data_IF_313902773757
#
_entry.id   IF_313902773757
#
_cell.length_a   1.000
_cell.length_b   1.000
_cell.length_c   1.000
_cell.angle_alpha   90.00
_cell.angle_beta   90.00
_cell.angle_gamma   90.00
#
_symmetry.space_group_name_H-M   'P 1'
#
loop_
_entity.id
_entity.type
_entity.pdbx_description
1 polymer ?
#
# COMPACT_ATOMS: atom_id res chain seq x y z
N UNK A 1 -44.54 -15.92 -73.20
CA UNK A 1 -43.59 -15.00 -73.77
C UNK A 1 -43.34 -14.32 -73.09
N UNK A 2 -42.20 -13.77 -72.23
CA UNK A 2 -42.39 -11.91 -71.74
C UNK A 2 -42.27 -11.42 -70.19
N UNK A 3 -41.95 -12.13 -69.11
CA UNK A 3 -41.65 -10.88 -68.15
C UNK A 3 -42.60 -9.48 -67.85
N UNK A 4 -42.86 -9.70 -66.61
CA UNK A 4 -42.50 -8.42 -65.53
C UNK A 4 -42.58 -8.93 -63.77
N UNK A 5 -41.58 -9.22 -63.60
CA UNK A 5 -41.04 -9.12 -62.09
C UNK A 5 -41.17 -7.90 -61.39
N UNK A 6 -41.87 -7.27 -60.39
CA UNK A 6 -41.42 -5.81 -59.50
C UNK A 6 -41.05 -6.36 -58.82
N UNK A 7 -39.67 -5.69 -58.35
CA UNK A 7 -38.82 -6.01 -57.88
C UNK A 7 -39.03 -4.57 -56.54
N UNK A 8 -39.75 -5.05 -55.15
CA UNK A 8 -40.27 -4.14 -54.02
C UNK A 8 -39.12 -3.99 -53.55
N UNK A 9 -37.84 -2.95 -53.62
CA UNK A 9 -36.98 -2.57 -52.70
C UNK A 9 -37.43 -2.34 -51.33
N UNK A 10 -37.36 -2.92 -50.55
CA UNK A 10 -37.13 -2.43 -49.05
C UNK A 10 -35.91 -1.71 -48.65
N UNK A 11 -35.71 -0.73 -48.47
CA UNK A 11 -34.31 -0.01 -47.48
C UNK A 11 -34.69 -0.13 -46.18
N UNK A 12 -34.16 -0.93 -45.47
CA UNK A 12 -34.02 -0.91 -44.31
C UNK A 12 -32.32 0.07 -44.05
N UNK A 13 -32.67 1.06 -43.71
CA UNK A 13 -31.47 1.38 -42.83
C UNK A 13 -31.40 1.17 -41.15
N UNK A 14 -30.36 0.25 -41.42
CA UNK A 14 -29.93 0.12 -39.62
C UNK A 14 -29.04 1.13 -39.75
N UNK A 15 -29.41 2.35 -38.75
CA UNK A 15 -28.87 3.54 -38.43
C UNK A 15 -28.30 2.48 -36.60
N UNK A 16 -27.26 2.10 -37.11
CA UNK A 16 -26.10 1.98 -35.90
C UNK A 16 -26.33 2.79 -34.83
N UNK A 17 -26.45 2.65 -33.59
CA UNK A 17 -26.81 3.52 -32.53
C UNK A 17 -25.60 2.85 -31.89
N UNK A 18 -24.18 3.23 -32.23
CA UNK A 18 -23.36 2.98 -31.00
C UNK A 18 -23.24 3.82 -30.25
N UNK A 19 -23.53 3.61 -28.87
CA UNK A 19 -23.34 4.35 -27.64
C UNK A 19 -22.07 5.15 -27.59
N UNK A 20 -22.34 6.25 -27.62
CA UNK A 20 -21.37 7.44 -27.71
C UNK A 20 -20.39 7.06 -26.35
N UNK A 21 -19.32 7.00 -26.23
CA UNK A 21 -18.77 7.05 -25.52
C UNK A 21 -18.96 8.47 -24.81
N UNK A 22 -19.02 7.93 -23.01
CA UNK A 22 -19.33 9.42 -22.13
C UNK A 22 -18.46 10.06 -21.97
N UNK A 23 -17.91 11.07 -22.98
CA UNK A 23 -16.78 12.36 -22.73
C UNK A 23 -17.03 12.15 -20.75
N UNK A 24 -15.99 12.06 -20.04
CA UNK A 24 -15.94 12.50 -18.97
C UNK A 24 -16.07 14.13 -18.56
N UNK A 25 -17.27 14.64 -18.42
CA UNK A 25 -17.66 15.54 -17.94
C UNK A 25 -16.91 16.64 -17.18
N UNK A 26 -15.68 17.28 -17.46
CA UNK A 26 -14.97 17.73 -16.20
C UNK A 26 -16.09 18.93 -15.57
N UNK A 27 -16.09 18.16 -14.23
CA UNK A 27 -16.96 19.46 -13.80
C UNK A 27 -16.31 21.06 -13.60
N UNK A 28 -17.74 22.22 -14.00
CA UNK A 28 -16.70 23.18 -13.65
C UNK A 28 -16.62 23.65 -11.82
N UNK A 29 -15.15 24.11 -12.20
CA UNK A 29 -14.46 24.43 -11.10
C UNK A 29 -15.98 25.05 -10.48
N UNK A 30 -15.58 25.14 -8.71
CA UNK A 30 -16.82 26.00 -7.71
C UNK A 30 -15.88 26.97 -6.91
N UNK A 31 -15.59 28.08 -8.10
CA UNK A 31 -14.28 29.46 -7.53
C UNK A 31 -15.93 29.97 -6.39
N UNK A 32 -16.88 29.74 -6.15
CA UNK A 32 -17.60 30.41 -5.70
C UNK A 32 -18.32 29.77 -4.34
N UNK A 33 -17.54 28.32 -3.90
CA UNK A 33 -17.85 27.49 -2.93
C UNK A 33 -19.51 27.20 -2.70
N UNK A 34 -20.27 27.15 -4.21
CA UNK A 34 -21.25 26.80 -4.09
C UNK A 34 -22.11 25.39 -3.68
N UNK A 35 -21.01 24.65 -3.56
CA UNK A 35 -20.92 23.33 -3.33
C UNK A 35 -20.33 22.68 -1.84
N UNK A 36 -20.33 21.69 -1.96
CA UNK A 36 -20.00 21.14 -0.23
C UNK A 36 -18.25 20.99 -0.47
N UNK A 37 -17.60 20.47 -1.52
CA UNK A 37 -16.59 19.86 -2.43
C UNK A 37 -15.59 20.93 -2.31
N UNK A 38 -14.82 21.95 -0.94
CA UNK A 38 -13.51 22.35 -0.89
C UNK A 38 -12.20 21.35 -1.60
N UNK A 39 -12.30 20.17 -2.34
CA UNK A 39 -11.53 19.65 -2.83
C UNK A 39 -11.66 19.92 -4.51
N UNK A 40 -12.68 21.01 -5.27
CA UNK A 40 -12.71 20.81 -6.69
C UNK A 40 -12.66 22.73 -6.91
N UNK A 41 -11.88 23.42 -5.94
CA UNK A 41 -12.31 24.94 -6.21
C UNK A 41 -11.00 25.89 -6.48
N UNK A 42 -10.38 24.78 -6.62
CA UNK A 42 -8.65 25.42 -7.37
C UNK A 42 -8.66 24.37 -9.17
N UNK A 43 -7.72 25.09 -9.63
CA UNK A 43 -7.60 25.08 -10.95
C UNK A 43 -6.34 23.61 -11.07
N UNK A 44 -7.20 22.60 -11.47
CA UNK A 44 -6.06 21.39 -11.57
C UNK A 44 -5.13 21.78 -12.88
N UNK A 45 -3.91 21.18 -12.45
CA UNK A 45 -2.63 21.23 -13.08
C UNK A 45 -2.25 20.06 -13.92
N UNK A 46 -1.99 20.11 -14.92
CA UNK A 46 -1.29 18.64 -15.53
C UNK A 46 -0.30 18.01 -15.20
N UNK A 47 0.28 16.82 -14.75
CA UNK A 47 1.94 16.56 -14.58
C UNK A 47 2.43 15.73 -15.51
N UNK A 48 3.36 16.41 -16.30
CA UNK A 48 3.84 15.32 -17.19
C UNK A 48 4.23 13.88 -16.92
N UNK A 49 3.80 13.16 -17.31
CA UNK A 49 3.96 11.29 -17.09
C UNK A 49 5.17 11.17 -18.01
N UNK A 50 5.78 10.01 -17.25
CA UNK A 50 6.80 9.14 -17.92
C UNK A 50 6.45 7.68 -18.39
N UNK A 51 7.61 7.46 -19.05
CA UNK A 51 6.86 5.64 -19.55
C UNK A 51 7.04 4.90 -18.22
N UNK A 52 6.15 4.63 -17.78
CA UNK A 52 6.30 3.04 -16.59
C UNK A 52 6.37 1.73 -17.02
N UNK A 53 7.46 1.28 -16.67
CA UNK A 53 7.66 -0.16 -16.94
C UNK A 53 7.24 -1.21 -15.63
N UNK A 54 6.71 -2.49 -15.67
CA UNK A 54 6.64 -2.98 -14.96
C UNK A 54 7.68 -4.36 -15.23
N UNK A 55 8.38 -4.94 -14.18
CA UNK A 55 9.18 -5.82 -13.92
C UNK A 55 9.38 -6.78 -12.67
N UNK A 56 10.58 -8.00 -12.89
CA UNK A 56 10.94 -8.42 -11.61
C UNK A 56 10.15 -10.13 -11.43
N UNK A 57 9.71 -10.71 -10.61
CA UNK A 57 9.53 -11.92 -10.71
C UNK A 57 7.99 -12.22 -10.85
N UNK A 58 7.64 -11.84 -12.41
CA UNK A 58 6.24 -11.87 -13.48
C UNK A 58 6.62 -12.39 -14.26
N UNK A 59 5.89 -12.69 -15.10
CA UNK A 59 5.66 -13.71 -16.44
C UNK A 59 5.71 -12.79 -17.57
N UNK A 60 4.94 -11.50 -17.33
CA UNK A 60 4.54 -10.69 -18.23
C UNK A 60 5.02 -9.38 -17.82
N UNK A 61 6.79 -9.03 -18.33
CA UNK A 61 7.20 -7.74 -17.76
C UNK A 61 6.75 -6.92 -19.17
N UNK A 62 6.49 -5.69 -18.67
CA UNK A 62 6.09 -4.47 -19.89
C UNK A 62 5.75 -3.16 -19.69
N UNK A 63 5.46 -2.14 -20.61
CA UNK A 63 5.46 -0.55 -20.09
C UNK A 63 3.74 -0.71 -19.81
N UNK A 64 3.68 -0.18 -19.06
CA UNK A 64 2.28 0.61 -18.70
C UNK A 64 1.33 1.14 -19.48
N UNK A 65 0.16 0.62 -20.23
CA UNK A 65 -0.71 1.84 -20.86
C UNK A 65 -2.08 2.36 -19.70
N UNK A 66 -1.54 3.47 -19.70
CA UNK A 66 -2.24 4.62 -18.80
C UNK A 66 -3.95 5.11 -19.51
N UNK A 67 -3.77 4.46 -20.91
CA UNK A 67 -5.22 4.82 -21.28
C UNK A 67 -5.70 3.91 -20.95
N UNK A 68 -5.74 2.73 -20.46
CA UNK A 68 -6.57 2.03 -20.26
C UNK A 68 -7.17 1.55 -18.68
N UNK A 69 -6.63 2.39 -17.97
CA UNK A 69 -6.51 2.77 -16.48
C UNK A 69 -7.75 3.81 -15.67
N UNK A 70 -8.48 3.72 -15.03
CA UNK A 70 -9.04 4.51 -14.45
C UNK A 70 -8.16 5.81 -13.36
N UNK A 71 -8.90 6.38 -13.31
CA UNK A 71 -8.13 7.95 -12.64
C UNK A 71 -8.69 8.01 -11.16
N UNK A 72 -7.97 7.83 -10.42
CA UNK A 72 -8.52 8.27 -8.79
C UNK A 72 -7.78 9.49 -8.28
N UNK A 73 -8.68 10.01 -7.25
CA UNK A 73 -8.21 11.12 -6.14
C UNK A 73 -8.18 10.51 -5.34
N UNK A 74 -6.59 11.29 -4.75
CA UNK A 74 -6.32 11.02 -3.23
C UNK A 74 -5.89 12.75 -2.71
N UNK A 75 -6.16 12.67 -1.43
CA UNK A 75 -6.21 13.91 -0.63
C UNK A 75 -4.46 13.45 0.41
N UNK A 76 -3.51 14.67 -0.05
CA UNK A 76 -2.16 14.52 1.00
C UNK A 76 -2.01 15.62 1.30
N UNK A 77 -1.23 16.10 2.61
CA UNK A 77 -0.30 16.83 3.12
C UNK A 77 0.85 16.54 3.00
N UNK A 78 1.67 16.94 2.28
CA UNK A 78 3.06 16.39 2.14
C UNK A 78 4.04 17.20 3.16
N UNK A 79 4.42 16.68 3.57
CA UNK A 79 5.67 16.97 4.92
C UNK A 79 7.04 16.27 4.54
N UNK A 80 7.52 16.99 4.69
CA UNK A 80 9.15 16.39 4.84
C UNK A 80 9.68 16.55 6.39
N UNK A 81 10.57 15.26 6.22
CA UNK A 81 11.41 14.94 7.37
C UNK A 81 12.91 15.69 7.49
N UNK A 82 13.12 16.53 7.84
CA UNK A 82 14.04 17.11 8.39
C UNK A 82 15.74 16.33 9.06
N UNK A 83 16.62 17.00 8.80
CA UNK A 83 17.93 15.96 9.46
C UNK A 83 17.96 16.09 10.84
N UNK A 84 17.26 16.58 11.16
CA UNK A 84 17.66 16.94 12.87
C UNK A 84 16.06 16.18 13.45
N UNK A 85 15.28 15.51 12.88
CA UNK A 85 14.22 14.87 13.41
C UNK A 85 13.08 15.57 13.01
N UNK A 86 13.16 16.70 12.93
CA UNK A 86 12.13 17.41 13.07
C UNK A 86 11.02 17.29 11.65
N UNK A 87 9.95 18.05 11.37
CA UNK A 87 9.37 18.08 9.91
C UNK A 87 8.94 19.68 9.51
N UNK A 88 8.70 19.19 8.52
CA UNK A 88 8.17 20.68 7.72
C UNK A 88 7.34 20.60 7.11
N UNK A 89 5.79 20.98 7.31
CA UNK A 89 4.72 21.37 6.03
C UNK A 89 4.98 21.70 4.56
N UNK A 90 5.16 20.99 3.76
CA UNK A 90 5.67 21.30 2.01
C UNK A 90 4.13 21.98 1.63
N UNK A 91 2.86 21.62 1.84
CA UNK A 91 1.76 21.73 1.59
C UNK A 91 0.16 20.79 1.43
N UNK A 92 -0.64 21.69 0.91
CA UNK A 92 -1.88 20.51 0.95
C UNK A 92 -2.46 20.38 -0.60
N UNK A 93 -2.75 19.07 -1.33
CA UNK A 93 -3.01 19.09 -2.39
C UNK A 93 -4.14 17.95 -2.54
N UNK A 94 -4.68 17.77 -3.81
CA UNK A 94 -5.62 16.85 -4.56
C UNK A 94 -4.52 16.08 -5.58
N UNK A 95 -3.91 15.03 -5.43
CA UNK A 95 -3.34 14.64 -6.72
C UNK A 95 -4.29 13.57 -7.42
N UNK A 96 -4.76 13.52 -8.42
CA UNK A 96 -5.55 12.65 -9.53
C UNK A 96 -4.40 11.36 -10.50
N UNK A 97 -4.70 10.42 -10.33
CA UNK A 97 -3.61 9.94 -11.47
C UNK A 97 -3.91 8.01 -10.93
N UNK A 98 -3.07 7.31 -11.52
CA UNK A 98 -3.47 5.91 -12.03
C UNK A 98 -2.69 5.00 -10.35
N UNK A 99 -3.92 4.56 -9.87
CA UNK A 99 -3.28 3.31 -8.75
C UNK A 99 -2.18 2.20 -9.20
N UNK A 100 -1.23 2.31 -8.24
CA UNK A 100 -0.57 1.20 -8.17
C UNK A 100 -1.46 -0.14 -8.33
N UNK A 101 -2.44 -0.39 -7.47
CA UNK A 101 -3.22 -1.54 -7.37
C UNK A 101 -4.13 -1.60 -8.80
N UNK A 102 -4.72 -0.80 -9.81
CA UNK A 102 -4.78 -0.90 -10.85
C UNK A 102 -3.86 -1.25 -11.81
N UNK A 103 -2.67 -0.39 -12.05
CA UNK A 103 -1.55 -0.67 -12.40
C UNK A 103 -1.04 -2.20 -12.53
N UNK A 104 -1.12 -2.97 -11.19
CA UNK A 104 -0.47 -4.33 -10.88
C UNK A 104 -1.25 -5.27 -11.10
N UNK A 105 -2.82 -4.89 -11.27
CA UNK A 105 -4.00 -6.28 -11.04
C UNK A 105 -4.11 -6.81 -12.29
N UNK A 106 -3.03 -6.55 -13.14
CA UNK A 106 -2.59 -7.71 -14.50
C UNK A 106 -1.76 -8.01 -14.61
N UNK A 107 -0.66 -8.45 -13.93
CA UNK A 107 0.36 -8.81 -13.53
C UNK A 107 -0.03 -10.07 -13.26
N UNK A 108 0.85 -11.23 -13.59
CA UNK A 108 0.81 -12.81 -13.83
C UNK A 108 1.90 -12.97 -12.75
N UNK A 109 2.25 -13.31 -11.30
CA UNK A 109 3.21 -13.23 -10.26
C UNK A 109 4.17 -14.88 -11.10
N UNK A 110 5.03 -14.70 -10.73
CA UNK A 110 6.34 -15.67 -10.98
C UNK A 110 7.45 -15.66 -9.87
N UNK A 111 6.71 -15.63 -8.67
CA UNK A 111 7.51 -16.08 -7.23
C UNK A 111 8.57 -16.32 -7.36
N UNK A 112 9.40 -16.28 -7.61
CA UNK A 112 11.08 -17.07 -6.79
C UNK A 112 10.77 -18.28 -5.82
N UNK A 113 10.21 -17.62 -4.88
CA UNK A 113 10.30 -18.67 -3.78
C UNK A 113 8.83 -19.35 -3.88
N UNK A 114 8.32 -19.27 -5.03
CA UNK A 114 6.48 -19.53 -5.19
C UNK A 114 6.73 -21.38 -5.05
N UNK A 115 7.38 -22.21 -5.10
CA UNK A 115 7.35 -23.56 -4.66
C UNK A 115 7.24 -23.96 -3.35
N UNK A 116 8.12 -23.05 -2.45
CA UNK A 116 8.52 -22.90 -0.77
C UNK A 116 7.42 -21.91 -0.06
N UNK A 117 7.06 -21.14 -1.00
CA UNK A 117 5.97 -20.22 -0.51
C UNK A 117 5.04 -19.41 -1.08
N UNK A 118 3.82 -20.55 -1.39
CA UNK A 118 2.57 -19.64 -2.17
C UNK A 118 2.39 -18.49 -1.95
N UNK A 119 1.79 -18.35 -0.84
CA UNK A 119 1.17 -16.67 -0.19
C UNK A 119 1.71 -15.74 -0.76
N UNK A 120 1.08 -14.41 -1.35
CA UNK A 120 1.24 -13.22 -1.80
C UNK A 120 1.87 -12.28 -0.71
N UNK A 121 1.64 -12.92 0.18
CA UNK A 121 2.30 -11.60 1.60
C UNK A 121 3.62 -11.38 1.73
N UNK A 122 4.40 -12.24 1.10
CA UNK A 122 5.81 -11.83 1.29
C UNK A 122 6.41 -10.92 0.01
N UNK A 123 5.90 -10.83 -0.54
CA UNK A 123 5.90 -10.12 -1.88
C UNK A 123 5.97 -8.86 -1.20
N UNK A 124 7.14 -7.53 -1.92
CA UNK A 124 7.16 -6.14 -2.21
C UNK A 124 7.82 -5.66 -3.31
N UNK A 125 7.28 -4.29 -3.75
CA UNK A 125 7.83 -3.60 -5.09
C UNK A 125 8.77 -2.30 -4.45
N UNK A 126 9.71 -2.53 -5.96
CA UNK A 126 10.25 -1.38 -5.90
C UNK A 126 9.73 -0.50 -6.74
N UNK A 127 9.87 0.69 -6.65
CA UNK A 127 9.21 2.04 -7.40
C UNK A 127 10.60 2.53 -7.45
N UNK A 128 11.07 2.86 -8.72
CA UNK A 128 11.90 3.89 -8.57
C UNK A 128 12.07 4.79 -10.35
N UNK A 129 13.02 6.14 -10.13
CA UNK A 129 13.05 7.03 -11.20
C UNK A 129 14.86 6.86 -11.75
N UNK A 130 14.36 7.23 -13.00
CA UNK A 130 16.12 7.78 -13.98
C UNK A 130 16.83 8.80 -13.23
N UNK A 131 16.51 8.61 -11.87
CA UNK A 131 17.19 9.27 -11.22
C UNK A 131 17.85 8.92 -10.07
N UNK A 132 17.74 7.45 -9.97
CA UNK A 132 18.16 6.81 -8.84
C UNK A 132 17.88 6.91 -7.41
N UNK A 133 16.11 7.63 -7.79
CA UNK A 133 15.60 7.27 -6.51
C UNK A 133 14.93 6.31 -6.44
N UNK A 134 14.61 5.69 -5.09
CA UNK A 134 13.95 4.18 -4.99
C UNK A 134 12.79 4.22 -3.79
N UNK A 135 11.91 3.82 -3.98
CA UNK A 135 10.88 3.26 -2.30
C UNK A 135 10.66 1.90 -2.49
N UNK A 136 10.16 1.61 -1.51
CA UNK A 136 9.68 0.04 -1.28
C UNK A 136 8.20 0.55 -1.04
N UNK A 137 7.06 -0.56 -1.31
CA UNK A 137 5.78 -0.79 -0.39
C UNK A 137 5.82 -2.42 -0.19
N UNK A 138 4.87 -2.78 0.43
CA UNK A 138 4.96 -4.52 0.80
C UNK A 138 3.67 -4.29 -0.05
N UNK A 139 3.43 -5.92 -0.47
CA UNK A 139 2.07 -6.30 -1.39
C UNK A 139 1.01 -6.19 -0.47
N UNK A 140 1.70 -6.22 0.46
CA UNK A 140 0.19 -6.01 2.04
C UNK A 140 -0.10 -4.73 1.61
N UNK A 141 0.43 -3.44 1.81
CA UNK A 141 -0.09 -2.17 1.49
C UNK A 141 -0.58 -1.79 0.28
N UNK A 142 -0.67 -2.70 -0.83
CA UNK A 142 -1.69 -2.65 -2.13
C UNK A 142 -2.78 -3.68 -1.94
N UNK A 143 -3.04 -4.67 -1.69
CA UNK A 143 -3.59 -5.38 -1.65
C UNK A 143 -4.73 -5.83 -0.48
N UNK A 144 -4.33 -5.39 0.74
CA UNK A 144 -4.94 -5.90 2.21
C UNK A 144 -6.09 -5.05 2.89
N UNK A 145 -5.42 -3.35 2.31
CA UNK A 145 -6.28 -2.25 3.33
C UNK A 145 -8.09 -2.82 2.59
N UNK A 146 -8.61 -1.25 3.67
CA UNK A 146 -10.01 -1.17 2.96
C UNK A 146 -9.89 -0.59 1.74
N UNK A 147 -9.23 0.43 1.11
CA UNK A 147 -8.81 1.36 0.55
C UNK A 147 -7.67 1.22 -0.43
N UNK A 148 -8.38 -0.10 -1.26
CA UNK A 148 -6.87 -0.48 -2.38
C UNK A 148 -6.59 0.75 -3.48
N UNK A 149 -7.19 1.78 -3.79
CA UNK A 149 -6.93 2.22 -5.11
C UNK A 149 -6.30 3.93 -4.80
N UNK A 150 -5.70 3.73 -3.53
CA UNK A 150 -5.14 5.28 -2.74
C UNK A 150 -3.15 5.64 -3.08
N UNK A 151 -3.07 4.39 -3.54
CA UNK A 151 -1.67 5.04 -3.41
C UNK A 151 -1.20 4.97 -5.70
N UNK A 152 -1.51 6.21 -5.83
CA UNK A 152 -1.64 6.31 -7.07
C UNK A 152 0.31 6.92 -7.77
N UNK A 153 0.25 7.13 -8.87
CA UNK A 153 0.79 7.55 -10.13
C UNK A 153 0.27 8.88 -10.56
N UNK A 154 0.59 9.88 -9.99
CA UNK A 154 0.10 11.54 -10.22
C UNK A 154 0.10 11.73 -11.85
N UNK A 155 -1.04 12.31 -12.50
CA UNK A 155 -0.77 12.43 -13.75
C UNK A 155 -1.39 14.22 -13.58
N UNK A 156 -2.43 14.44 -12.74
CA UNK A 156 -2.43 15.81 -11.74
C UNK A 156 -2.30 16.13 -10.40
N UNK A 157 -2.66 17.80 -10.16
CA UNK A 157 -2.41 17.89 -8.63
C UNK A 157 -3.14 19.22 -8.85
N UNK A 158 -3.66 19.52 -7.59
CA UNK A 158 -4.12 20.93 -7.66
C UNK A 158 -4.10 21.23 -5.94
N UNK A 159 -4.46 22.31 -5.67
CA UNK A 159 -3.50 22.80 -4.37
C UNK A 159 -5.31 22.69 -3.47
N UNK A 160 -4.85 22.71 -2.31
CA UNK A 160 -5.90 22.89 -1.00
C UNK A 160 -6.06 24.15 -0.47
N UNK A 161 -6.31 25.11 -0.71
CA UNK A 161 -5.89 26.48 -0.75
C UNK A 161 -7.02 26.69 0.96
N UNK A 162 -6.24 27.29 1.98
CA UNK A 162 -7.07 27.27 2.83
C UNK A 162 -7.66 28.60 2.92
N UNK A 163 -9.16 28.74 3.61
CA UNK A 163 -10.02 30.01 2.86
C UNK A 163 -9.77 31.39 4.20
N UNK A 164 -9.09 31.40 4.88
CA UNK A 164 -8.62 32.49 5.82
C UNK A 164 -7.39 32.89 5.43
N UNK A 165 -6.27 31.82 5.17
CA UNK A 165 -4.75 32.29 4.65
C UNK A 165 -4.28 32.57 3.54
N UNK A 166 -5.21 31.88 2.44
CA UNK A 166 -5.27 32.14 1.32
C UNK A 166 -3.77 31.31 0.85
N UNK A 167 -2.78 30.65 1.68
CA UNK A 167 -1.73 30.60 1.70
C UNK A 167 -1.52 29.67 0.08
N UNK A 168 -0.82 30.24 -0.78
CA UNK A 168 -0.72 29.13 -2.28
C UNK A 168 1.02 28.48 -1.89
N UNK A 169 0.38 27.28 -1.68
CA UNK A 169 1.90 25.89 -1.24
C UNK A 169 2.27 25.99 -3.03
N UNK A 170 3.73 25.47 -3.23
CA UNK A 170 4.37 25.40 -4.15
C UNK A 170 4.03 24.29 -4.87
N UNK A 171 3.42 23.93 -6.43
CA UNK A 171 3.40 22.72 -6.94
C UNK A 171 3.99 21.90 -7.37
N UNK A 172 3.70 20.73 -7.43
CA UNK A 172 5.08 19.65 -8.41
C UNK A 172 4.75 20.06 -9.39
N UNK A 173 5.92 19.78 -10.58
CA UNK A 173 5.98 20.59 -11.78
C UNK A 173 6.12 19.15 -12.60
N UNK A 174 5.67 17.66 -11.91
CA UNK A 174 6.47 16.30 -12.53
C UNK A 174 5.40 15.22 -12.06
N UNK A 175 4.91 14.44 -12.66
CA UNK A 175 4.89 13.30 -12.38
C UNK A 175 5.28 12.62 -10.87
N UNK A 176 4.24 12.24 -9.80
CA UNK A 176 4.96 11.53 -8.39
C UNK A 176 4.30 9.99 -8.56
N UNK A 177 4.71 9.57 -7.60
CA UNK A 177 4.42 8.45 -6.85
C UNK A 177 3.69 9.45 -5.54
N UNK A 178 2.65 8.96 -4.97
CA UNK A 178 1.37 9.35 -3.84
C UNK A 178 1.36 8.49 -2.96
N UNK A 179 1.56 8.58 -1.41
CA UNK A 179 1.48 7.63 -0.86
C UNK A 179 0.81 8.27 0.83
N UNK A 180 -0.35 8.14 0.31
CA UNK A 180 -1.39 9.23 0.88
C UNK A 180 -1.59 8.95 3.13
N UNK A 181 -1.48 7.54 2.77
CA UNK A 181 -1.36 7.57 4.43
C UNK A 181 -0.18 7.63 4.82
N UNK A 182 0.88 8.22 4.58
CA UNK A 182 2.47 8.46 5.07
C UNK A 182 2.18 9.40 5.74
N UNK A 183 2.55 9.75 6.98
CA UNK A 183 2.61 10.73 7.75
C UNK A 183 4.04 12.22 6.94
N UNK A 184 4.58 11.29 7.17
CA UNK A 184 6.11 11.94 5.92
C UNK A 184 6.50 10.93 4.92
N UNK A 185 5.94 12.63 4.32
CA UNK A 185 5.97 11.98 2.18
C UNK A 185 6.90 11.70 1.24
N UNK A 186 8.27 10.96 2.28
CA UNK A 186 9.60 10.50 1.86
C UNK A 186 9.48 9.57 0.61
N UNK A 187 8.33 8.96 0.89
CA UNK A 187 8.15 7.63 -0.36
C UNK A 187 7.41 8.50 -1.66
N UNK A 188 7.06 9.95 -1.44
CA UNK A 188 6.98 10.48 -2.82
C UNK A 188 8.06 10.72 -3.75
N UNK A 189 8.25 9.91 -4.59
CA UNK A 189 9.45 10.31 -5.37
C UNK A 189 8.93 10.66 -7.14
N UNK A 190 9.67 11.39 -7.61
CA UNK A 190 9.34 12.50 -8.59
C UNK A 190 9.38 11.56 -10.22
N UNK A 191 8.60 11.13 -11.31
CA UNK A 191 8.90 10.98 -12.29
C UNK A 191 9.46 9.06 -12.18
N UNK A 192 8.34 8.11 -11.71
CA UNK A 192 8.60 6.80 -11.52
C UNK A 192 8.48 6.49 -12.77
N UNK A 193 9.43 5.51 -13.35
CA UNK A 193 10.00 4.82 -14.58
C UNK A 193 9.82 3.66 -14.70
N UNK A 194 9.80 2.55 -13.49
CA UNK A 194 9.98 1.39 -13.11
C UNK A 194 9.36 1.30 -11.42
N UNK A 195 8.54 -0.52 -12.22
CA UNK A 195 7.94 -1.10 -10.68
C UNK A 195 8.73 -2.21 -10.98
N UNK A 196 9.82 -3.02 -9.80
CA UNK A 196 10.22 -3.98 -9.96
C UNK A 196 9.46 -4.85 -8.82
N UNK A 197 8.78 -6.15 -9.07
CA UNK A 197 8.07 -7.12 -7.96
C UNK A 197 9.17 -8.04 -7.26
N UNK A 198 9.55 -8.14 -6.30
CA UNK A 198 10.39 -9.00 -5.65
C UNK A 198 9.44 -10.17 -4.41
N UNK A 199 10.03 -11.13 -4.17
CA UNK A 199 9.85 -11.70 -2.83
C UNK A 199 10.99 -11.45 -1.76
N UNK A 200 10.50 -10.96 -0.63
CA UNK A 200 11.95 -11.30 0.32
C UNK A 200 12.85 -12.48 -0.30
N UNK A 201 13.96 -12.08 0.34
CA UNK A 201 15.21 -12.89 0.46
C UNK A 201 15.76 -13.62 1.66
N UNK A 202 14.54 -14.50 1.70
CA UNK A 202 14.29 -15.16 3.42
C UNK A 202 13.84 -16.58 3.27
N UNK A 203 14.84 -17.53 3.41
CA UNK A 203 14.47 -18.88 3.54
C UNK A 203 13.83 -19.04 4.79
N UNK A 204 12.62 -19.85 5.40
CA UNK A 204 12.18 -20.15 5.92
C UNK A 204 11.96 -21.48 5.67
N UNK A 205 11.96 -22.87 6.43
CA UNK A 205 11.09 -24.01 6.41
C UNK A 205 9.97 -24.06 6.73
N UNK A 206 8.65 -24.41 6.17
CA UNK A 206 7.84 -24.11 6.29
C UNK A 206 7.15 -25.76 6.71
N UNK A 207 6.42 -25.81 7.62
CA UNK A 207 5.82 -26.83 8.34
C UNK A 207 4.44 -27.05 8.39
N UNK A 208 3.47 -26.65 7.27
CA UNK A 208 2.02 -26.89 7.39
C UNK A 208 1.21 -27.93 8.78
N UNK A 209 0.65 -27.42 9.80
CA UNK A 209 -0.30 -28.44 10.73
C UNK A 209 1.25 -28.65 12.22
N UNK A 210 1.78 -27.85 11.71
CA UNK A 210 2.77 -27.73 13.06
C UNK A 210 1.87 -27.98 14.50
N UNK A 211 1.67 -27.96 15.26
CA UNK A 211 1.22 -28.26 17.39
C UNK A 211 2.34 -28.90 17.84
N UNK A 212 2.43 -28.73 18.93
CA UNK A 212 2.18 -27.30 19.73
C UNK A 212 2.66 -26.59 19.11
N UNK A 213 2.24 -24.87 18.07
CA UNK A 213 2.90 -23.81 17.69
C UNK A 213 3.16 -23.09 19.10
N UNK A 214 4.03 -22.91 19.85
CA UNK A 214 4.16 -22.38 20.87
C UNK A 214 5.83 -21.99 20.70
N UNK A 215 5.80 -20.52 20.74
CA UNK A 215 7.19 -19.22 20.97
C UNK A 215 6.42 -18.47 22.11
N UNK A 216 7.50 -19.06 22.95
CA UNK A 216 7.91 -17.77 24.57
C UNK A 216 8.46 -16.77 24.04
N UNK A 217 9.04 -16.36 23.11
CA UNK A 217 9.97 -15.23 22.74
C UNK A 217 9.92 -15.40 21.08
N UNK A 218 10.22 -13.88 20.86
CA UNK A 218 10.83 -13.88 19.43
C UNK A 218 12.35 -13.19 19.44
N UNK A 219 13.20 -13.40 17.82
CA UNK A 219 13.97 -12.77 18.09
C UNK A 219 13.77 -11.45 16.67
N UNK A 220 14.30 -10.17 17.01
CA UNK A 220 14.31 -9.20 16.86
C UNK A 220 16.11 -8.43 15.97
N UNK A 221 16.13 -8.45 14.73
CA UNK A 221 17.43 -7.82 14.26
C UNK A 221 16.65 -6.36 14.52
N UNK A 222 18.26 -5.65 15.29
CA UNK A 222 17.86 -4.33 15.54
C UNK A 222 18.72 -3.81 14.35
N UNK A 223 18.37 -2.31 13.85
CA UNK A 223 19.05 -1.42 13.13
C UNK A 223 20.68 -1.72 12.40
N UNK A 224 20.90 -1.29 13.67
CA UNK A 224 22.30 -1.92 13.84
C UNK A 224 23.14 -3.29 13.38
N UNK A 225 22.48 -4.37 13.04
CA UNK A 225 22.27 -5.61 12.83
C UNK A 225 22.07 -6.63 14.00
N UNK A 226 22.19 -6.28 15.40
CA UNK A 226 22.62 -6.89 16.27
C UNK A 226 21.10 -7.96 16.96
N UNK A 227 21.43 -8.74 16.85
CA UNK A 227 20.31 -9.71 17.23
C UNK A 227 19.78 -9.53 18.95
N UNK A 228 18.49 -9.20 18.85
CA UNK A 228 17.89 -9.04 20.52
C UNK A 228 16.92 -10.04 20.71
N UNK A 229 16.52 -10.26 21.60
CA UNK A 229 15.41 -11.26 22.32
C UNK A 229 14.77 -10.98 23.04
N UNK A 230 13.31 -10.88 22.23
CA UNK A 230 12.10 -10.25 23.13
C UNK A 230 11.27 -11.58 23.91
N UNK A 231 11.59 -11.25 24.97
CA UNK A 231 10.73 -12.15 26.12
C UNK A 231 9.46 -11.59 26.98
N UNK A 232 9.58 -10.22 27.12
CA UNK A 232 8.66 -9.63 27.53
C UNK A 232 8.43 -8.13 26.60
N UNK A 233 7.09 -7.23 27.34
CA UNK A 233 6.89 -5.98 26.52
C UNK A 233 7.21 -5.04 27.87
N UNK A 234 7.80 -3.97 27.90
CA UNK A 234 8.19 -3.08 28.74
C UNK A 234 6.85 -2.75 29.41
N UNK A 235 6.53 -2.82 30.57
CA UNK A 235 5.86 -2.47 31.30
C UNK A 235 5.36 -0.75 31.67
N UNK A 236 6.21 -0.20 31.07
CA UNK A 236 5.88 1.35 30.72
C UNK A 236 4.76 1.03 29.47
N UNK A 237 4.48 0.52 28.41
CA UNK A 237 3.49 0.41 27.61
C UNK A 237 2.38 -0.47 27.71
N UNK A 238 1.46 0.37 27.22
CA UNK A 238 -0.16 -0.11 27.73
C UNK A 238 -0.89 -0.94 26.38
N UNK A 239 -1.65 -1.67 27.30
CA UNK A 239 -2.55 -2.60 25.92
C UNK A 239 -3.44 -1.55 25.54
N UNK A 240 -3.95 -1.65 23.97
CA UNK A 240 -4.86 -1.02 23.69
C UNK A 240 -5.86 -2.14 23.07
N UNK A 241 -7.09 -2.31 22.69
CA UNK A 241 -8.25 -3.16 22.68
C UNK A 241 -8.97 -2.26 20.60
N UNK A 242 -8.46 -3.34 19.98
CA UNK A 242 -9.48 -2.74 18.49
C UNK A 242 -10.43 -3.97 18.69
N UNK A 243 -11.73 -3.44 18.58
CA UNK A 243 -12.85 -4.02 17.95
C UNK A 243 -13.12 -4.14 16.34
N UNK A 244 -12.78 -5.44 15.85
CA UNK A 244 -12.58 -6.09 14.42
C UNK A 244 -13.43 -7.31 13.91
N UNK A 245 -13.65 -7.50 12.47
CA UNK A 245 -14.35 -8.42 12.72
C UNK A 245 -13.03 -9.53 12.19
N UNK A 246 -12.58 -10.26 12.53
CA UNK A 246 -11.68 -11.14 11.96
C UNK A 246 -11.92 -11.62 10.83
N UNK A 247 -11.42 -11.30 9.60
CA UNK A 247 -12.08 -12.12 8.18
C UNK A 247 -10.53 -12.72 7.74
N UNK A 248 -10.39 -14.03 7.35
CA UNK A 248 -9.27 -14.40 6.32
C UNK A 248 -9.63 -14.99 4.81
N UNK A 249 -9.17 -14.39 3.88
CA UNK A 249 -9.28 -15.07 2.44
C UNK A 249 -9.51 -16.40 2.36
N UNK A 250 -8.94 -16.94 2.68
CA UNK A 250 -9.02 -18.65 2.71
C UNK A 250 -10.44 -19.32 3.38
N UNK A 251 -10.62 -18.87 4.73
CA UNK A 251 -11.81 -19.55 5.80
C UNK A 251 -12.58 -18.53 6.31
N UNK A 252 -12.79 -17.19 5.74
CA UNK A 252 -14.07 -16.41 6.00
C UNK A 252 -13.95 -15.79 7.37
N UNK A 253 -14.73 -15.94 8.06
CA UNK A 253 -14.62 -15.47 9.57
C UNK A 253 -14.05 -16.15 10.11
N UNK A 254 -13.56 -15.71 11.15
CA UNK A 254 -12.23 -16.34 12.28
C UNK A 254 -12.78 -15.75 13.62
N UNK A 255 -13.10 -14.76 13.86
CA UNK A 255 -13.84 -14.15 15.24
C UNK A 255 -14.37 -13.24 14.99
N UNK A 256 -14.92 -12.57 15.75
CA UNK A 256 -15.67 -11.45 16.27
C UNK A 256 -15.28 -10.66 17.82
N UNK A 257 -14.38 -11.35 18.37
CA UNK A 257 -13.65 -10.69 19.30
C UNK A 257 -13.24 -10.19 19.25
N UNK A 258 -12.71 -9.08 20.19
CA UNK A 258 -11.97 -7.51 20.31
C UNK A 258 -10.48 -8.33 20.24
N UNK A 259 -9.60 -7.51 19.67
CA UNK A 259 -8.21 -8.18 20.10
C UNK A 259 -7.66 -6.89 21.11
N UNK A 260 -6.54 -7.23 22.01
CA UNK A 260 -5.99 -6.39 23.45
C UNK A 260 -4.10 -7.16 22.73
N UNK A 261 -3.88 -5.78 23.10
CA UNK A 261 -2.69 -6.03 22.51
C UNK A 261 -1.32 -4.72 23.11
N UNK A 262 -0.44 -4.35 22.46
CA UNK A 262 0.65 -3.27 22.93
C UNK A 262 0.56 -2.44 21.14
N UNK A 263 0.87 -1.31 20.85
CA UNK A 263 0.86 -1.03 19.94
C UNK A 263 2.60 -1.45 19.10
N UNK A 264 2.32 -2.26 17.87
CA UNK A 264 3.99 -2.63 17.24
C UNK A 264 4.82 -1.86 17.14
N UNK A 265 4.52 0.04 16.65
CA UNK A 265 5.28 0.49 16.47
C UNK A 265 5.88 0.54 18.04
N UNK A 266 5.70 1.14 18.83
CA UNK A 266 5.98 1.59 20.75
C UNK A 266 7.26 0.33 21.01
N UNK A 267 6.79 -1.14 20.50
CA UNK A 267 7.73 -2.24 20.97
C UNK A 267 8.67 -2.37 20.28
N UNK A 268 8.79 -1.62 19.07
CA UNK A 268 10.09 -1.81 18.03
C UNK A 268 10.80 -0.23 17.98
N UNK A 269 10.45 0.82 18.79
CA UNK A 269 10.73 2.10 18.42
C UNK A 269 12.27 1.97 18.93
N UNK A 270 12.61 0.96 20.18
CA UNK A 270 14.02 1.15 20.37
C UNK A 270 14.68 0.62 19.93
N UNK A 271 14.56 -0.08 18.90
CA UNK A 271 15.16 -0.89 17.91
C UNK A 271 15.88 -0.28 16.64
N UNK A 272 14.82 1.10 16.20
CA UNK A 272 14.94 1.15 14.85
C UNK A 272 14.53 3.13 14.99
N UNK A 273 15.67 3.70 13.88
CA UNK A 273 15.31 4.89 13.97
C UNK A 273 14.40 5.41 13.01
N UNK A 274 13.74 6.81 13.33
CA UNK A 274 12.73 7.45 12.04
C UNK A 274 14.03 8.32 11.39
N UNK A 275 14.30 7.92 10.24
CA UNK A 275 14.92 8.11 9.18
C UNK A 275 14.69 8.01 7.66
N UNK A 276 14.84 9.04 7.13
CA UNK A 276 14.10 9.07 5.71
C UNK A 276 14.27 7.73 5.16
N UNK A 277 16.07 6.97 5.36
CA UNK A 277 16.16 5.94 4.36
C UNK A 277 15.47 5.00 5.43
N UNK A 278 14.61 4.76 6.04
CA UNK A 278 14.09 3.98 6.95
C UNK A 278 12.87 3.79 6.20
N UNK A 279 12.26 4.67 6.06
CA UNK A 279 11.02 5.37 4.90
C UNK A 279 10.77 4.97 4.07
N UNK A 280 11.96 5.59 3.14
CA UNK A 280 11.84 4.71 1.76
C UNK A 280 12.26 2.89 1.75
N UNK A 281 13.30 2.52 2.26
CA UNK A 281 13.77 1.37 2.20
C UNK A 281 13.84 0.06 2.87
N UNK A 282 13.21 0.40 4.27
CA UNK A 282 13.32 -0.23 5.35
C UNK A 282 11.98 -1.47 5.04
N UNK A 283 12.40 -2.50 5.15
CA UNK A 283 11.54 -3.84 5.18
C UNK A 283 11.85 -4.64 6.41
N UNK A 284 10.67 -5.31 6.79
CA UNK A 284 10.67 -6.20 7.90
C UNK A 284 10.10 -7.61 7.51
N UNK A 285 10.86 -8.13 7.61
CA UNK A 285 10.26 -10.46 7.76
C UNK A 285 9.71 -10.29 8.97
N UNK A 286 8.57 -10.44 9.22
CA UNK A 286 8.05 -10.86 9.95
C UNK A 286 7.25 -13.14 10.14
N UNK A 287 8.47 -13.66 11.03
CA UNK A 287 8.14 -15.32 10.61
C UNK A 287 7.75 -15.74 11.77
N UNK A 288 6.16 -16.68 11.85
CA UNK A 288 5.61 -17.47 12.59
C UNK A 288 6.86 -18.55 12.77
N UNK A 289 6.23 -19.79 13.68
CA UNK A 289 7.28 -21.06 14.18
C UNK A 289 7.16 -21.56 13.11
N UNK A 290 6.59 -21.96 12.36
CA UNK A 290 6.08 -22.72 11.30
C UNK A 290 6.44 -22.52 9.71
N UNK A 291 7.60 -21.19 10.07
CA UNK A 291 7.97 -20.27 8.58
C UNK A 291 6.90 -20.02 7.71
N UNK A 292 5.21 -19.88 8.85
CA UNK A 292 4.61 -18.82 7.89
C UNK A 292 5.32 -17.52 8.04
N UNK A 293 5.43 -16.22 7.11
CA UNK A 293 6.09 -14.93 7.06
C UNK A 293 5.22 -13.98 6.13
N UNK A 294 5.47 -12.65 6.44
CA UNK A 294 4.97 -11.75 5.71
C UNK A 294 6.48 -10.19 5.82
N UNK A 295 5.99 -10.11 4.83
CA UNK A 295 6.88 -8.53 4.20
C UNK A 295 5.69 -7.41 4.96
N UNK A 296 6.54 -6.43 5.72
CA UNK A 296 5.83 -4.98 6.15
C UNK A 296 6.84 -3.98 6.17
N UNK A 297 6.71 -2.82 5.04
CA UNK A 297 7.37 -1.67 5.23
C UNK A 297 8.26 -0.93 6.84
N UNK A 298 8.91 -0.09 6.93
CA UNK A 298 8.96 0.50 8.14
C UNK A 298 8.04 1.62 7.93
N UNK A 299 7.54 2.22 6.71
CA UNK A 299 6.52 2.74 6.49
C UNK A 299 5.75 2.61 6.69
N UNK A 300 4.85 1.27 6.75
CA UNK A 300 3.41 0.21 7.19
C UNK A 300 3.90 0.67 8.94
N UNK A 301 4.87 0.27 9.59
CA UNK A 301 4.97 0.29 11.05
C UNK A 301 5.04 1.66 11.50
N UNK A 302 5.54 2.70 11.15
CA UNK A 302 6.40 3.90 11.82
C UNK A 302 6.10 5.29 11.19
N UNK A 303 4.99 5.07 10.27
CA UNK A 303 5.11 6.31 9.35
C UNK A 303 3.59 6.34 8.88
N UNK A 304 1.98 5.33 9.82
CA UNK A 304 1.36 5.68 8.88
C UNK A 304 0.63 7.09 9.80
N UNK A 305 -0.30 7.54 8.85
CA UNK A 305 -1.12 8.53 9.94
C UNK A 305 -2.76 8.53 9.90
N UNK A 306 -3.18 7.13 9.57
CA UNK A 306 -4.64 7.02 9.86
C UNK A 306 -5.11 5.88 10.76
N UNK A 307 -4.07 5.92 12.07
CA UNK A 307 -4.22 5.44 13.44
C UNK A 307 -4.98 4.01 13.68
N UNK A 308 -4.39 3.20 12.79
CA UNK A 308 -4.63 1.88 12.13
C UNK A 308 -3.71 1.29 12.41
N UNK A 309 -3.17 1.20 13.49
CA UNK A 309 -1.86 0.62 14.16
C UNK A 309 -1.45 -1.14 13.93
N UNK A 310 -0.71 -1.81 13.52
CA UNK A 310 -0.49 -3.06 13.96
C UNK A 310 -0.36 -3.15 15.33
N UNK A 311 -1.17 -4.29 16.05
CA UNK A 311 -1.01 -4.60 17.44
C UNK A 311 0.35 -5.78 17.43
N UNK A 312 0.98 -5.89 18.70
CA UNK A 312 1.53 -7.42 18.82
C UNK A 312 0.50 -7.50 20.47
N UNK A 313 -0.01 -8.97 20.08
CA UNK A 313 -0.55 -9.80 21.00
C UNK A 313 0.25 -10.35 22.01
N UNK A 314 0.24 -10.61 23.16
CA UNK A 314 0.88 -11.24 24.24
C UNK A 314 0.25 -12.23 24.65
N UNK A 315 -0.07 -13.26 25.10
CA UNK A 315 -0.79 -14.75 25.39
C UNK A 315 0.25 -15.51 26.29
N UNK A 316 0.38 -16.14 26.87
CA UNK A 316 1.33 -17.35 27.15
C UNK A 316 0.30 -17.83 27.60
N UNK A 317 -0.83 -18.18 27.46
CA UNK A 317 -1.84 -19.50 27.60
C UNK A 317 -2.03 -20.05 26.34
N UNK A 318 -1.69 -19.34 25.32
CA UNK A 318 -1.71 -19.72 23.58
C UNK A 318 -0.95 -20.92 23.42
N UNK A 319 -1.28 -21.80 23.42
CA UNK A 319 -0.22 -23.16 22.79
C UNK A 319 -0.28 -23.52 21.63
N UNK A 320 -0.77 -22.80 20.69
CA UNK A 320 -1.17 -23.24 19.45
C UNK A 320 -1.37 -21.75 18.68
N UNK A 321 -1.25 -20.58 19.55
CA UNK A 321 -0.93 -19.54 18.67
C UNK A 321 0.24 -18.82 19.37
N UNK A 322 0.64 -19.35 20.13
CA UNK A 322 2.78 -19.03 21.03
C UNK A 322 1.82 -17.76 21.77
N UNK A 323 2.94 -17.20 22.24
CA UNK A 323 2.88 -16.16 23.17
C UNK A 323 2.79 -14.65 22.71
N UNK A 324 3.41 -14.55 21.47
CA UNK A 324 3.24 -13.48 20.56
C UNK A 324 3.18 -13.66 19.06
N UNK A 325 2.00 -13.00 19.34
CA UNK A 325 1.27 -12.70 17.65
C UNK A 325 1.31 -11.45 17.29
N UNK A 326 1.09 -11.47 15.82
CA UNK A 326 1.16 -9.53 15.02
C UNK A 326 -0.78 -9.80 14.30
N UNK A 327 -1.21 -9.06 15.13
CA UNK A 327 -2.15 -8.46 14.84
C UNK A 327 -2.37 -7.26 13.55
N UNK A 328 -3.05 -7.49 12.15
CA UNK A 328 -2.87 -5.80 11.43
C UNK A 328 -4.32 -5.41 11.31
N UNK A 329 -4.40 -4.49 12.31
CA UNK A 329 -5.33 -3.58 12.50
C UNK A 329 -5.92 -2.94 11.01
N UNK A 330 -4.75 -2.64 10.00
CA UNK A 330 -5.29 -1.98 8.53
C UNK A 330 -5.71 -2.72 7.99
N UNK A 331 -5.47 -3.79 8.15
CA UNK A 331 -6.19 -5.27 6.75
C UNK A 331 -7.28 -5.64 6.94
N UNK A 332 -8.21 -5.62 5.58
CA UNK A 332 -9.24 -6.21 5.50
C UNK A 332 -9.63 -7.83 6.04
N UNK A 333 -8.16 -8.44 5.08
CA UNK A 333 -7.81 -9.75 5.63
C UNK A 333 -6.73 -10.57 6.59
N UNK A 334 -7.30 -11.37 7.66
CA UNK A 334 -6.44 -11.35 8.53
C UNK A 334 -4.97 -12.00 7.45
N UNK A 335 -4.78 -12.68 6.69
CA UNK A 335 -3.93 -13.48 6.47
C UNK A 335 -2.60 -12.51 6.69
N UNK A 336 -2.65 -11.19 6.68
CA UNK A 336 -0.87 -10.87 7.46
C UNK A 336 -0.93 -11.09 8.82
N UNK A 337 -1.58 -12.09 9.80
CA UNK A 337 -1.59 -12.33 10.98
C UNK A 337 -0.32 -13.01 11.07
N UNK A 338 0.62 -12.92 11.95
CA UNK A 338 1.55 -14.27 12.42
C UNK A 338 1.23 -14.37 13.44
N UNK A 339 1.02 -15.92 13.74
CA UNK A 339 1.16 -16.85 15.18
C UNK A 339 2.60 -17.12 15.36
N UNK A 340 2.69 -17.51 16.77
CA UNK A 340 3.85 -17.87 16.84
C UNK A 340 4.95 -17.59 16.37
N UNK A 341 5.28 -16.11 16.85
CA UNK A 341 6.13 -15.14 16.12
C UNK A 341 7.51 -15.68 16.73
N UNK A 342 8.73 -15.88 15.98
CA UNK A 342 9.66 -16.80 16.09
C UNK A 342 10.92 -15.42 15.43
N UNK A 343 10.72 -15.32 14.82
CA UNK A 343 11.77 -14.06 14.30
C UNK A 343 11.09 -12.47 13.53
N UNK A 344 11.79 -11.42 13.35
CA UNK A 344 11.72 -10.06 13.00
C UNK A 344 12.85 -9.75 12.36
N UNK A 345 13.09 -9.97 11.43
CA UNK A 345 14.57 -9.51 9.92
C UNK A 345 14.15 -7.53 9.98
N UNK A 346 14.99 -7.41 9.85
CA UNK A 346 15.03 -5.90 9.04
C UNK A 346 16.14 -5.91 8.33
N UNK A 347 16.10 -4.94 6.93
CA UNK A 347 16.95 -4.53 6.14
C UNK A 347 16.23 -3.54 5.11
N UNK A 348 17.63 -3.02 4.51
CA UNK A 348 17.01 -1.95 3.85
C UNK A 348 16.85 -2.31 2.40
N UNK A 349 16.52 -2.17 1.40
CA UNK A 349 16.40 -2.73 0.06
C UNK A 349 16.61 -1.31 -1.21
#
# INVERSE_FOLDING_TARGET
>A
MKNSLLIFGAFVLLGTWLPKQAEAQVAARDTADLTNNFYDNETVMPLPMVTLSVDGEIANPGVVDFSKLPIHSVIVKETKLNPDGSNTFEGAYRYDGYSLFDILNKVKLQKKNGKDFAPIIDLYIEVSNDKGEKVILSWGELYYPNNLQNIIIANAVMRIVPSKTMELWPLPETSKLVVPLDLLTARNISNPSKITIRSIDATFKVQKGLSPMFSESFKLTAENGKEVVIKEISKELSKITYHSIFYGRGRGIHSTTPFTGYVLKEVMEPYYTLAKENIQHGLFVFAGFDGYRVAMTYAELFNRNDQAEFLLLNDQSDKDGGCFKIFPACDFFSDRAVKSLKEVRFERR
#
